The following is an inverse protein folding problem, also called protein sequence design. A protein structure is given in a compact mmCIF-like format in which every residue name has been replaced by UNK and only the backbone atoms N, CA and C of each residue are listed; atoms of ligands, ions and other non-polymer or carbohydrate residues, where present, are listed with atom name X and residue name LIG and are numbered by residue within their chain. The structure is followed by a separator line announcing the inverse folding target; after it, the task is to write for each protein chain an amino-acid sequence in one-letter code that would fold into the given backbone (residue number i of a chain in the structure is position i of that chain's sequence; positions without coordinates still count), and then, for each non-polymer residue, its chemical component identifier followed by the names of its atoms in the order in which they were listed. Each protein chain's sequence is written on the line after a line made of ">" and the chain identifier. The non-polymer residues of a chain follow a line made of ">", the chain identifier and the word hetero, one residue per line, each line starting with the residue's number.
data_IF_590252636178
#
_entry.id   IF_590252636178
#
_cell.length_a   1.000
_cell.length_b   1.000
_cell.length_c   1.000
_cell.angle_alpha   90.00
_cell.angle_beta   90.00
_cell.angle_gamma   90.00
#
_symmetry.space_group_name_H-M   'P 1'
#
loop_
_entity.id
_entity.type
_entity.pdbx_description
1 polymer ?
#
# COMPACT_ATOMS: atom_id res chain seq x y z
N UNK A 1 -18.76 -57.89 17.54
CA UNK A 1 -19.09 -56.88 16.60
C UNK A 1 -18.87 -55.47 16.87
N UNK A 2 -17.26 -54.73 16.65
CA UNK A 2 -17.10 -53.64 17.31
C UNK A 2 -17.55 -52.47 16.20
N UNK A 3 -18.66 -51.51 17.00
CA UNK A 3 -18.80 -50.20 15.77
C UNK A 3 -17.54 -49.41 15.75
N UNK A 4 -17.55 -49.05 14.83
CA UNK A 4 -16.90 -47.86 13.48
C UNK A 4 -17.18 -46.16 14.19
N UNK A 5 -16.59 -46.13 14.88
CA UNK A 5 -16.70 -44.47 15.38
C UNK A 5 -15.21 -43.83 13.99
N UNK A 6 -16.64 -43.57 12.76
CA UNK A 6 -15.65 -42.43 12.12
C UNK A 6 -15.28 -41.06 12.99
N UNK A 7 -14.24 -40.70 13.25
CA UNK A 7 -14.08 -39.18 13.67
C UNK A 7 -14.15 -38.83 12.41
N UNK A 8 -14.90 -37.50 11.86
CA UNK A 8 -15.04 -36.95 11.19
C UNK A 8 -14.32 -35.61 11.60
N UNK A 9 -13.20 -35.45 11.25
CA UNK A 9 -12.27 -34.48 11.45
C UNK A 9 -12.78 -32.76 10.64
N UNK A 10 -13.57 -31.93 10.73
CA UNK A 10 -13.61 -31.08 10.22
C UNK A 10 -12.57 -29.84 10.07
N UNK A 11 -11.83 -29.92 9.65
CA UNK A 11 -10.46 -28.88 9.29
C UNK A 11 -11.23 -27.92 8.07
N UNK A 12 -11.44 -26.76 9.40
CA UNK A 12 -11.61 -25.63 8.92
C UNK A 12 -10.55 -24.68 8.28
N UNK A 13 -10.46 -25.06 6.92
CA UNK A 13 -9.84 -23.26 6.42
C UNK A 13 -9.94 -22.68 6.47
N UNK A 14 -9.81 -21.66 7.57
CA UNK A 14 -9.94 -20.29 7.50
C UNK A 14 -8.80 -19.79 6.65
N UNK A 15 -8.94 -19.57 5.37
CA UNK A 15 -8.41 -18.83 4.43
C UNK A 15 -8.32 -17.28 4.99
N UNK A 16 -7.13 -16.94 5.55
CA UNK A 16 -6.82 -15.39 6.05
C UNK A 16 -6.86 -14.94 4.56
N UNK A 17 -7.83 -14.15 4.14
CA UNK A 17 -8.16 -13.08 3.63
C UNK A 17 -7.51 -12.02 3.70
N UNK A 18 -6.15 -11.19 3.07
CA UNK A 18 -5.61 -10.96 3.41
C UNK A 18 -6.04 -9.72 3.10
N UNK A 19 -6.96 -8.99 3.87
CA UNK A 19 -7.25 -7.83 3.32
C UNK A 19 -6.58 -6.71 3.95
N UNK A 20 -5.62 -5.90 3.91
CA UNK A 20 -6.08 -4.49 5.05
C UNK A 20 -6.07 -3.36 4.49
N UNK A 21 -7.10 -3.39 3.32
CA UNK A 21 -8.42 -2.36 3.07
C UNK A 21 -9.20 -2.31 4.28
N UNK A 22 -9.12 -0.92 5.03
CA UNK A 22 -10.35 -0.57 6.02
C UNK A 22 -11.15 0.24 5.23
N UNK A 23 -12.32 -0.33 5.90
CA UNK A 23 -14.03 0.70 5.32
C UNK A 23 -14.39 0.79 6.84
N UNK A 24 -14.27 2.37 6.90
CA UNK A 24 -14.58 3.45 7.84
C UNK A 24 -16.30 3.99 7.21
N UNK A 25 -16.84 5.03 8.38
CA UNK A 25 -17.97 5.92 7.60
C UNK A 25 -17.64 6.21 6.61
N UNK A 26 -18.97 5.91 5.58
CA UNK A 26 -18.85 5.83 4.31
C UNK A 26 -17.66 5.49 3.57
N UNK A 27 -17.39 4.63 3.88
CA UNK A 27 -16.20 4.11 2.71
C UNK A 27 -16.48 3.95 1.11
N UNK A 28 -18.22 3.17 0.95
CA UNK A 28 -18.16 3.04 -0.42
C UNK A 28 -18.41 4.34 -1.08
N UNK A 29 -18.45 5.36 -0.37
CA UNK A 29 -18.56 6.85 -0.92
C UNK A 29 -17.77 7.35 -1.63
N UNK A 30 -16.51 7.13 -0.15
CA UNK A 30 -15.11 7.16 -0.61
C UNK A 30 -14.25 6.59 -1.77
N UNK A 31 -14.94 5.52 -1.98
CA UNK A 31 -14.02 4.39 -2.83
C UNK A 31 -14.54 4.94 -4.52
N UNK A 32 -15.81 5.41 -4.20
CA UNK A 32 -16.63 6.04 -5.83
C UNK A 32 -15.76 7.33 -5.89
N UNK A 33 -15.98 8.09 -4.77
CA UNK A 33 -15.08 9.52 -4.66
C UNK A 33 -13.52 9.50 -5.33
N UNK A 34 -12.61 8.41 -5.03
CA UNK A 34 -11.66 8.41 -5.38
C UNK A 34 -10.82 7.99 -7.00
N UNK A 35 -12.46 6.77 -7.48
CA UNK A 35 -12.05 6.41 -8.60
C UNK A 35 -12.88 7.63 -10.06
N UNK A 36 -14.07 8.79 -9.35
CA UNK A 36 -13.87 9.83 -10.23
C UNK A 36 -12.70 11.04 -9.82
N UNK A 37 -11.90 11.11 -8.97
CA UNK A 37 -10.81 11.41 -8.87
C UNK A 37 -9.67 10.94 -10.16
N UNK A 38 -9.76 9.99 -10.37
CA UNK A 38 -8.33 8.83 -10.82
C UNK A 38 -8.81 9.11 -12.31
N UNK A 39 -10.31 9.22 -12.86
CA UNK A 39 -10.85 9.30 -13.88
C UNK A 39 -10.58 11.03 -14.63
N UNK A 40 -10.76 11.90 -13.64
CA UNK A 40 -10.45 13.32 -13.78
C UNK A 40 -9.20 13.82 -13.78
N UNK A 41 -8.67 13.19 -12.86
CA UNK A 41 -6.98 13.10 -13.14
C UNK A 41 -6.17 12.14 -14.63
N UNK A 42 -6.86 11.99 -15.07
CA UNK A 42 -6.20 10.76 -16.41
C UNK A 42 -5.43 11.85 -17.08
N UNK A 43 -5.62 12.62 -17.14
CA UNK A 43 -4.59 13.40 -17.99
C UNK A 43 -4.59 14.99 -16.71
N UNK A 44 -3.23 15.98 -17.10
CA UNK A 44 -2.66 16.69 -16.38
C UNK A 44 -3.28 18.18 -17.24
N UNK A 45 -3.46 19.21 -16.71
CA UNK A 45 -5.00 19.41 -15.48
C UNK A 45 -5.37 18.20 -15.51
N UNK A 46 -6.12 17.86 -14.11
CA UNK A 46 -7.08 17.60 -13.82
C UNK A 46 -8.50 17.97 -14.72
N UNK A 47 -9.29 17.39 -15.07
CA UNK A 47 -10.75 17.76 -15.35
C UNK A 47 -11.47 18.55 -14.04
N UNK A 48 -12.27 19.80 -14.26
CA UNK A 48 -12.76 20.18 -12.65
C UNK A 48 -14.08 19.22 -12.38
N UNK A 49 -14.41 19.25 -11.33
CA UNK A 49 -14.01 20.26 -10.42
C UNK A 49 -12.77 19.30 -9.49
N UNK A 50 -12.26 18.75 -10.30
CA UNK A 50 -10.83 18.30 -9.42
C UNK A 50 -10.26 18.77 -9.71
N UNK A 51 -8.86 18.68 -8.23
CA UNK A 51 -7.57 19.14 -8.51
C UNK A 51 -6.69 18.36 -7.73
N UNK A 52 -5.65 18.32 -7.73
CA UNK A 52 -4.15 17.84 -7.21
C UNK A 52 -3.45 18.74 -6.19
N UNK A 53 -2.70 18.07 -5.07
CA UNK A 53 -2.14 19.35 -4.68
C UNK A 53 -0.59 18.56 -3.96
N UNK A 54 0.55 18.12 -4.55
CA UNK A 54 1.78 17.66 -3.65
C UNK A 54 1.84 17.97 -1.85
N UNK A 55 1.72 17.35 -1.09
CA UNK A 55 1.48 17.85 0.31
C UNK A 55 2.51 17.51 1.35
N UNK A 56 2.73 16.09 0.84
CA UNK A 56 4.28 15.59 1.29
C UNK A 56 5.11 14.77 0.63
N UNK A 57 6.08 14.94 0.61
CA UNK A 57 7.52 14.62 -0.35
C UNK A 57 8.85 13.98 0.73
N UNK A 58 9.09 12.88 1.05
CA UNK A 58 10.37 12.62 1.32
C UNK A 58 11.65 12.90 0.71
N UNK A 59 11.75 12.71 -0.57
CA UNK A 59 13.01 13.12 -1.15
C UNK A 59 13.38 14.96 -0.94
N UNK A 60 12.33 15.34 -1.31
CA UNK A 60 12.79 17.16 -1.13
C UNK A 60 12.05 17.96 -0.04
N UNK A 61 11.90 16.90 0.87
CA UNK A 61 11.12 16.91 2.50
C UNK A 61 10.49 18.22 2.62
N UNK A 62 9.50 18.10 1.52
CA UNK A 62 8.01 19.20 1.47
C UNK A 62 7.47 18.22 2.83
N UNK A 63 6.64 19.01 3.67
CA UNK A 63 5.58 18.51 4.37
C UNK A 63 4.82 19.97 5.13
N UNK A 64 3.86 19.78 4.05
CA UNK A 64 2.40 20.81 4.90
C UNK A 64 1.08 20.44 5.23
N UNK A 65 1.62 18.65 5.53
CA UNK A 65 0.66 17.84 6.52
C UNK A 65 0.58 18.43 8.26
N UNK A 66 -0.34 18.63 9.16
CA UNK A 66 0.21 18.28 10.41
C UNK A 66 1.14 17.25 10.76
N UNK A 67 1.83 17.27 11.93
CA UNK A 67 2.47 16.24 12.67
C UNK A 67 1.30 15.11 12.76
N UNK A 68 0.21 15.00 12.98
CA UNK A 68 -0.76 14.04 13.68
C UNK A 68 -0.84 13.37 11.88
N UNK A 69 -1.52 14.09 10.99
CA UNK A 69 -1.30 13.42 9.24
C UNK A 69 -0.62 12.60 9.16
N UNK A 70 0.72 13.52 9.18
CA UNK A 70 1.81 12.63 8.94
C UNK A 70 1.73 11.09 9.38
N UNK A 71 1.69 11.61 10.80
CA UNK A 71 1.84 10.13 11.65
C UNK A 71 1.04 8.96 11.25
N UNK A 72 -0.38 9.09 10.83
CA UNK A 72 -1.39 8.30 10.33
C UNK A 72 -1.39 8.01 9.08
N UNK A 73 -0.74 8.89 8.01
CA UNK A 73 -0.37 8.34 6.70
C UNK A 73 0.90 7.35 6.68
N UNK A 74 1.62 7.55 7.95
CA UNK A 74 2.84 6.73 7.62
C UNK A 74 2.25 5.09 8.63
N UNK A 75 1.65 5.16 9.70
CA UNK A 75 0.13 3.97 9.73
C UNK A 75 -0.16 3.39 8.78
N UNK A 76 -1.15 4.18 7.82
CA UNK A 76 -2.11 3.38 6.76
C UNK A 76 -0.90 2.66 5.73
N UNK A 77 0.72 3.64 5.54
CA UNK A 77 1.53 3.05 4.67
C UNK A 77 2.09 1.38 4.96
N UNK A 78 2.30 1.69 6.30
CA UNK A 78 2.68 0.41 7.02
C UNK A 78 1.87 -0.70 7.19
N UNK A 79 0.80 -0.41 7.58
CA UNK A 79 -0.47 -1.49 7.26
C UNK A 79 -0.53 -2.06 5.96
N UNK A 80 -0.55 -1.42 5.26
CA UNK A 80 -0.43 -1.34 3.67
C UNK A 80 0.23 -2.45 2.73
N UNK A 81 1.58 -2.26 3.50
CA UNK A 81 2.93 -2.87 3.22
C UNK A 81 3.25 -4.40 3.70
N UNK A 82 2.06 -4.65 4.87
CA UNK A 82 2.18 -5.42 5.30
C UNK A 82 1.74 -6.57 4.08
N UNK A 83 0.86 -6.79 2.75
CA UNK A 83 0.23 -7.53 2.28
C UNK A 83 1.16 -7.98 1.63
N UNK A 84 2.34 -7.21 0.76
CA UNK A 84 3.10 -7.69 -0.05
C UNK A 84 3.98 -8.96 0.13
N UNK A 85 3.60 -9.30 0.97
CA UNK A 85 4.74 -10.60 1.66
C UNK A 85 3.59 -11.42 1.25
N UNK A 86 2.07 -11.36 0.89
CA UNK A 86 1.81 -12.32 0.37
C UNK A 86 0.98 -12.11 -1.27
N UNK A 87 1.32 -10.80 -1.93
CA UNK A 87 0.53 -10.74 -3.20
C UNK A 87 2.22 -10.48 -4.26
N UNK A 88 3.47 -9.83 -4.04
CA UNK A 88 4.28 -9.81 -4.59
C UNK A 88 6.06 -10.90 -4.42
N UNK A 89 6.08 -10.98 -2.89
CA UNK A 89 6.96 -11.41 -2.37
C UNK A 89 6.78 -13.31 -2.40
N UNK A 90 6.02 -13.65 -3.96
CA UNK A 90 6.26 -14.81 -3.66
C UNK A 90 7.47 -16.02 -3.46
N UNK A 91 8.56 -15.83 -2.96
CA UNK A 91 9.73 -15.92 -2.82
C UNK A 91 10.36 -14.93 -3.24
N UNK A 92 10.28 -14.22 -4.43
CA UNK A 92 11.44 -13.61 -5.49
C UNK A 92 11.78 -12.44 -4.42
N UNK A 93 11.70 -12.03 -3.29
CA UNK A 93 12.07 -10.60 -3.42
C UNK A 93 12.07 -11.09 -1.56
N UNK A 94 12.88 -10.52 -0.60
CA UNK A 94 12.75 -10.70 0.53
C UNK A 94 13.04 -9.05 0.76
N UNK A 95 12.17 -8.23 1.62
CA UNK A 95 11.37 -7.25 2.24
C UNK A 95 12.24 -6.71 3.30
N UNK A 96 13.10 -5.26 3.74
CA UNK A 96 13.57 -4.78 5.04
C UNK A 96 12.47 -4.59 6.17
N UNK A 97 11.50 -4.80 5.51
CA UNK A 97 9.95 -4.48 6.60
C UNK A 97 10.23 -3.19 7.47
N UNK A 98 10.57 -2.46 6.80
CA UNK A 98 10.91 -0.50 7.47
C UNK A 98 10.30 0.32 6.16
N UNK A 99 9.04 0.17 6.47
CA UNK A 99 8.10 1.21 5.35
C UNK A 99 8.46 2.67 5.42
N UNK A 100 8.14 3.21 4.44
CA UNK A 100 8.34 4.77 4.66
C UNK A 100 7.09 5.22 3.11
N UNK A 101 6.62 6.33 3.72
CA UNK A 101 5.70 6.90 3.23
C UNK A 101 6.59 8.28 2.51
N UNK A 102 6.73 7.98 1.05
CA UNK A 102 7.54 8.37 -0.15
C UNK A 102 6.76 9.53 -0.04
N UNK A 103 5.27 10.19 -0.53
CA UNK A 103 4.62 11.30 -0.69
C UNK A 103 3.24 10.65 -0.73
N UNK A 104 2.81 12.34 -0.36
CA UNK A 104 1.21 12.29 -0.15
C UNK A 104 0.44 13.09 -1.26
N UNK A 105 -0.50 12.79 -2.00
CA UNK A 105 -1.20 13.83 -2.72
C UNK A 105 -2.45 13.79 -2.22
N UNK A 106 -2.90 15.30 -1.97
CA UNK A 106 -3.94 15.97 -1.39
C UNK A 106 -4.99 15.95 -2.63
N UNK A 107 -6.07 15.52 -2.99
CA UNK A 107 -6.88 15.19 -3.85
C UNK A 107 -8.25 16.63 -3.27
N UNK A 108 -9.06 17.35 -4.39
CA UNK A 108 -9.55 18.21 -3.86
C UNK A 108 -10.88 18.24 -4.79
N UNK A 109 -11.77 18.51 -4.40
CA UNK A 109 -13.27 19.26 -4.98
C UNK A 109 -13.65 20.05 -4.78
N UNK A 110 -13.21 21.24 -6.11
CA UNK A 110 -13.53 22.32 -5.68
C UNK A 110 -12.67 22.89 -4.31
N UNK A 111 -13.20 23.53 -3.27
CA UNK A 111 -11.85 24.02 -2.25
C UNK A 111 -12.42 22.88 -1.08
N UNK A 112 -12.48 21.66 -0.98
CA UNK A 112 -12.72 20.58 0.01
C UNK A 112 -11.75 19.80 -0.71
N UNK A 113 -11.14 19.43 0.48
CA UNK A 113 -10.03 17.98 0.82
C UNK A 113 -11.08 17.04 0.60
N UNK A 114 -11.00 16.31 -0.34
CA UNK A 114 -11.83 14.34 -0.62
C UNK A 114 -10.77 13.49 -0.24
N UNK A 115 -9.66 13.45 -0.39
CA UNK A 115 -8.71 12.16 0.12
C UNK A 115 -7.76 12.34 -0.07
N UNK A 116 -6.37 11.50 0.11
CA UNK A 116 -5.23 11.09 -0.25
C UNK A 116 -4.79 10.56 -0.97
N UNK A 117 -4.07 10.16 -2.15
CA UNK A 117 -3.27 9.53 -2.75
C UNK A 117 -1.95 9.40 -1.71
N UNK A 118 -1.78 8.41 -1.35
CA UNK A 118 -0.17 8.21 -1.15
C UNK A 118 0.00 6.76 -1.72
N UNK A 119 2.06 7.23 -1.97
CA UNK A 119 3.27 6.58 -2.06
C UNK A 119 4.28 6.31 -1.10
N UNK A 120 4.07 4.66 -0.97
CA UNK A 120 5.47 4.29 -0.20
C UNK A 120 6.11 2.88 -0.87
N UNK A 121 7.23 3.12 0.10
CA UNK A 121 8.19 1.62 -0.24
C UNK A 121 8.78 0.98 0.86
N UNK A 122 9.44 -0.02 0.68
CA UNK A 122 10.05 -0.85 1.60
C UNK A 122 11.75 -0.96 0.98
N UNK A 123 12.77 -0.88 1.49
CA UNK A 123 14.01 -1.50 0.97
C UNK A 123 13.77 -3.40 0.79
N UNK A 124 14.16 -3.41 -0.52
CA UNK A 124 13.95 -5.01 -0.87
C UNK A 124 15.10 -5.06 -1.34
N UNK A 125 15.13 -6.40 -1.66
CA UNK A 125 16.22 -6.85 -2.26
C UNK A 125 15.29 -8.40 -3.03
N UNK A 126 15.81 -8.23 -4.79
CA UNK A 126 15.41 -9.46 -5.64
C UNK A 126 16.40 -10.55 -5.14
N UNK A 127 15.61 -11.68 -4.52
CA UNK A 127 16.19 -12.71 -4.04
C UNK A 127 16.37 -14.15 -5.43
N UNK A 128 15.30 -13.83 -6.68
CA UNK A 128 15.31 -14.96 -7.76
C UNK A 128 16.50 -15.07 -8.26
N UNK A 129 17.57 -14.08 -8.14
CA UNK A 129 18.63 -14.75 -9.12
C UNK A 129 19.92 -14.63 -8.14
N UNK A 130 20.04 -14.67 -7.08
CA UNK A 130 20.95 -14.81 -6.03
C UNK A 130 20.79 -15.73 -4.86
N UNK A 131 22.02 -16.81 -4.22
CA UNK A 131 22.10 -17.28 -3.18
C UNK A 131 21.50 -16.92 -2.25
N UNK A 132 20.49 -16.98 -1.96
CA UNK A 132 19.48 -16.22 -0.42
C UNK A 132 19.22 -17.61 0.07
N UNK A 133 20.13 -17.46 1.28
CA UNK A 133 19.90 -18.82 2.54
C UNK A 133 18.78 -18.31 3.32
N UNK A 134 18.28 -17.43 3.64
CA UNK A 134 17.49 -16.61 4.59
C UNK A 134 18.47 -15.39 5.66
N UNK A 135 20.08 -15.46 5.18
CA UNK A 135 20.21 -14.58 5.83
C UNK A 135 21.08 -13.26 5.82
N UNK A 136 21.01 -12.14 6.51
CA UNK A 136 21.45 -10.89 5.95
C UNK A 136 22.54 -10.99 5.14
N UNK A 137 23.55 -11.72 5.06
CA UNK A 137 25.20 -11.80 4.17
C UNK A 137 24.21 -12.30 3.23
N UNK A 138 23.60 -13.27 2.71
CA UNK A 138 23.64 -13.90 1.62
C UNK A 138 22.84 -12.40 0.85
N UNK A 139 22.11 -11.68 1.28
CA UNK A 139 21.38 -10.47 0.48
C UNK A 139 22.37 -9.53 -0.31
N UNK A 140 24.21 -9.61 0.25
CA UNK A 140 25.49 -9.05 -0.47
C UNK A 140 25.22 -9.40 -2.43
N UNK A 141 25.07 -10.41 -2.57
CA UNK A 141 24.61 -10.99 -3.99
C UNK A 141 23.38 -10.47 -4.58
N UNK A 142 22.64 -10.13 -3.44
CA UNK A 142 21.27 -9.84 -4.15
C UNK A 142 21.31 -8.81 -4.69
N UNK A 143 20.33 -8.48 -5.79
CA UNK A 143 20.03 -6.85 -6.44
C UNK A 143 19.19 -5.99 -5.45
N UNK A 144 19.91 -4.93 -4.84
CA UNK A 144 19.40 -4.03 -4.41
C UNK A 144 18.32 -3.30 -4.42
N UNK A 145 17.04 -2.63 -4.13
CA UNK A 145 16.05 -1.92 -4.67
C UNK A 145 15.15 -1.98 -3.85
N UNK A 146 13.81 -1.51 -4.03
CA UNK A 146 12.63 -1.17 -3.14
C UNK A 146 10.93 -1.76 -4.05
N UNK A 147 10.71 -2.03 -2.98
CA UNK A 147 8.87 -2.34 -3.10
C UNK A 147 8.33 -1.13 -3.30
N UNK A 148 7.46 -0.64 -4.16
CA UNK A 148 6.51 0.55 -3.73
C UNK A 148 5.14 0.70 -4.14
N UNK A 149 4.09 0.71 -3.85
CA UNK A 149 2.09 0.78 -3.88
C UNK A 149 1.76 2.18 -3.71
N UNK A 150 1.10 2.15 -4.17
CA UNK A 150 -0.02 3.55 -3.90
C UNK A 150 -1.46 3.06 -3.53
N UNK A 151 -2.00 3.81 -2.23
CA UNK A 151 -2.91 3.45 -1.87
C UNK A 151 -3.82 5.31 -1.93
N UNK A 152 -5.58 5.04 -2.19
CA UNK A 152 -6.25 5.98 -1.16
C UNK A 152 -6.09 5.93 0.19
N UNK A 153 -6.46 6.82 1.03
CA UNK A 153 -6.75 7.19 2.34
C UNK A 153 -7.87 8.78 2.19
N UNK A 154 -9.41 8.21 2.72
CA UNK A 154 -10.16 9.09 3.41
C UNK A 154 -10.01 10.15 3.91
N UNK A 155 -10.30 11.40 3.93
CA UNK A 155 -9.73 12.83 4.43
C UNK A 155 -10.29 12.46 6.08
N UNK A 156 -10.96 11.88 6.91
CA UNK A 156 -10.87 10.85 8.25
C UNK A 156 -10.03 10.69 8.63
N UNK A 157 -9.05 9.27 7.09
CA UNK A 157 -8.07 8.54 7.97
C UNK A 157 -9.08 7.14 8.14
N UNK A 158 -10.64 7.15 8.40
CA UNK A 158 -11.10 5.73 8.88
C UNK A 158 -11.23 4.56 7.20
N UNK A 159 -11.30 4.71 6.42
CA UNK A 159 -11.30 4.29 5.11
C UNK A 159 -9.96 4.76 4.26
N UNK A 160 -9.15 3.24 3.78
CA UNK A 160 -8.24 3.36 3.04
C UNK A 160 -8.15 1.84 2.55
N UNK A 161 -7.79 1.81 0.90
CA UNK A 161 -7.78 0.64 0.04
C UNK A 161 -6.34 1.32 -0.72
N UNK A 162 -5.89 -0.16 -1.30
CA UNK A 162 -4.99 -0.44 -2.26
C UNK A 162 -5.01 0.67 -3.46
N UNK A 163 -4.23 1.14 -4.15
CA UNK A 163 -4.93 1.26 -5.91
C UNK A 163 -4.52 0.07 -6.72
N UNK A 164 -5.52 -0.21 -6.88
CA UNK A 164 -5.79 -1.61 -7.81
C UNK A 164 -5.14 -1.83 -9.13
N UNK A 165 -5.12 -0.47 -9.90
CA UNK A 165 -4.50 0.13 -11.17
C UNK A 165 -2.76 -0.23 -10.97
N UNK A 166 -1.93 0.32 -9.81
CA UNK A 166 -1.25 0.77 -9.46
C UNK A 166 -0.47 -0.38 -8.23
N UNK A 167 -0.44 -1.96 -8.69
CA UNK A 167 -0.27 -2.68 -7.86
C UNK A 167 1.80 -2.46 -7.59
N UNK A 168 1.42 -3.45 -6.43
CA UNK A 168 2.79 -2.66 -6.07
C UNK A 168 4.18 -3.33 -7.07
N UNK A 169 5.23 -3.07 -6.94
CA UNK A 169 6.60 -3.24 -7.62
C UNK A 169 8.01 -2.71 -7.04
N UNK A 170 8.38 -3.65 -7.56
CA UNK A 170 10.11 -3.31 -7.20
C UNK A 170 11.09 -2.85 -8.28
N UNK A 171 11.36 -1.60 -7.67
CA UNK A 171 12.10 -1.18 -8.83
C UNK A 171 14.17 -0.81 -8.01
N UNK A 172 14.69 -0.58 -8.67
CA UNK A 172 15.90 -0.56 -8.66
C UNK A 172 16.48 0.82 -7.59
N UNK A 173 15.75 1.92 -7.40
CA UNK A 173 15.41 2.87 -6.83
C UNK A 173 15.50 4.51 -7.32
N UNK A 174 14.26 4.79 -7.16
CA UNK A 174 13.41 6.13 -7.62
C UNK A 174 13.70 6.86 -8.65
N UNK A 175 12.53 6.79 -9.59
CA UNK A 175 11.97 7.97 -10.13
C UNK A 175 11.35 8.71 -9.13
#
# INVERSE_FOLDING_TARGET
>A
MISKMFLATALTLTASLAIADQMGPNGDRFYDEAAHFVNACSQDPCKAPYSAVLVYNQSSRLNKLTQEQTDILRKVAFTQAQIWGDTILEGDFHSAGRTRLDSAVAFFKGNKVVGFKIRYSEKAWNTSECAFDGTKASLKGCVEGRIAEESFVSPDFFTFFTDEDRQADFSLGVN
#
